data_IF_606151552260
#
_entry.id   IF_606151552260
#
_cell.length_a   1.000
_cell.length_b   1.000
_cell.length_c   1.000
_cell.angle_alpha   90.00
_cell.angle_beta   90.00
_cell.angle_gamma   90.00
#
_symmetry.space_group_name_H-M   'P 1'
#
loop_
_entity.id
_entity.type
_entity.pdbx_description
1 polymer ?
#
# COMPACT_ATOMS: atom_id res chain seq x y z
N UNK A 1 -3.23 8.33 -21.20
CA UNK A 1 -2.40 7.25 -20.70
C UNK A 1 -2.51 6.75 -19.17
N UNK A 2 -3.06 5.30 -18.90
CA UNK A 2 -3.25 5.25 -17.04
C UNK A 2 -1.96 5.60 -16.84
N UNK A 3 -2.18 6.19 -15.38
CA UNK A 3 -0.51 6.15 -14.54
C UNK A 3 -0.86 5.40 -13.34
N UNK A 4 0.36 4.22 -13.33
CA UNK A 4 0.08 3.00 -12.46
C UNK A 4 1.02 2.69 -11.29
N UNK A 5 0.98 3.04 -10.45
CA UNK A 5 2.12 2.81 -9.48
C UNK A 5 2.03 1.61 -8.43
N UNK A 6 2.95 1.00 -7.94
CA UNK A 6 3.08 -0.22 -7.06
C UNK A 6 3.31 0.38 -5.47
N UNK A 7 2.83 0.18 -4.52
CA UNK A 7 3.48 0.92 -3.29
C UNK A 7 3.55 -0.62 -2.56
N UNK A 8 4.63 -0.41 -1.69
CA UNK A 8 5.04 -1.46 -1.02
C UNK A 8 5.35 -1.20 0.82
N UNK A 9 4.08 -1.76 1.05
CA UNK A 9 4.36 -1.82 2.88
C UNK A 9 4.79 -2.65 3.92
N UNK A 10 5.42 -2.02 4.50
CA UNK A 10 6.03 -2.91 5.59
C UNK A 10 4.85 -2.59 6.93
N UNK A 11 4.95 -3.94 7.70
CA UNK A 11 3.99 -3.91 8.77
C UNK A 11 4.84 -3.42 10.60
N UNK A 12 4.50 -2.51 11.06
CA UNK A 12 5.02 -2.51 12.55
C UNK A 12 5.48 -3.91 13.11
N UNK A 13 6.73 -3.79 13.73
CA UNK A 13 7.00 -4.84 14.66
C UNK A 13 5.79 -5.06 16.01
N UNK A 14 5.59 -5.99 16.05
CA UNK A 14 4.57 -6.89 17.17
C UNK A 14 3.21 -7.13 16.77
N UNK A 15 2.57 -6.48 15.22
CA UNK A 15 1.62 -6.40 14.90
C UNK A 15 1.15 -7.53 13.97
N UNK A 16 -0.34 -8.33 14.69
CA UNK A 16 0.18 -9.86 13.68
C UNK A 16 -0.37 -9.65 12.06
N UNK A 17 -0.28 -10.29 11.38
CA UNK A 17 -0.54 -9.89 9.50
C UNK A 17 -1.44 -9.64 9.29
N UNK A 18 -2.57 -10.39 10.45
CA UNK A 18 -4.15 -10.44 10.39
C UNK A 18 -4.60 -9.23 10.74
N UNK A 19 -4.32 -8.33 12.06
CA UNK A 19 -4.19 -6.76 12.64
C UNK A 19 -3.75 -5.57 11.32
N UNK A 20 -2.34 -5.96 10.40
CA UNK A 20 -2.21 -5.03 10.13
C UNK A 20 -2.80 -5.42 8.83
N UNK A 21 -3.35 -6.48 8.23
CA UNK A 21 -4.67 -6.37 7.42
C UNK A 21 -5.67 -5.48 7.52
N UNK A 22 -5.97 -5.89 8.52
CA UNK A 22 -7.22 -4.95 9.54
C UNK A 22 -7.22 -3.36 8.94
N UNK A 23 -6.35 -3.06 9.83
CA UNK A 23 -6.16 -1.84 10.08
C UNK A 23 -5.65 -0.86 8.31
N UNK A 24 -4.49 -1.62 7.57
CA UNK A 24 -4.70 -1.35 6.26
C UNK A 24 -6.03 -0.78 5.17
N UNK A 25 -7.00 -1.59 6.09
CA UNK A 25 -8.18 -1.61 4.93
C UNK A 25 -9.14 -0.58 5.39
N UNK A 26 -9.12 -0.50 6.91
CA UNK A 26 -9.22 0.94 7.68
C UNK A 26 -8.94 2.09 7.04
N UNK A 27 -7.24 2.05 6.68
CA UNK A 27 -6.48 3.06 6.33
C UNK A 27 -7.11 3.38 4.90
N UNK A 28 -7.16 3.12 4.03
CA UNK A 28 -8.11 2.70 2.45
C UNK A 28 -9.55 3.58 3.06
N UNK A 29 -10.30 3.16 3.52
CA UNK A 29 -11.40 4.08 3.98
C UNK A 29 -11.20 5.33 4.24
N UNK A 30 -10.44 5.82 5.09
CA UNK A 30 -9.93 7.05 5.31
C UNK A 30 -9.33 7.68 4.28
N UNK A 31 -8.42 7.02 3.39
CA UNK A 31 -8.17 7.50 1.94
C UNK A 31 -9.15 7.92 1.53
N UNK A 32 -10.23 7.17 1.33
CA UNK A 32 -11.53 7.57 0.44
C UNK A 32 -12.43 8.79 1.06
N UNK A 33 -12.51 8.84 2.21
CA UNK A 33 -13.04 10.20 2.79
C UNK A 33 -12.62 11.41 2.23
N UNK A 34 -10.82 11.59 2.58
CA UNK A 34 -10.17 12.45 2.13
C UNK A 34 -10.28 13.00 0.74
N UNK A 35 -10.39 11.62 0.00
CA UNK A 35 -10.13 11.76 -1.86
C UNK A 35 -11.08 12.30 -2.84
N UNK A 36 -12.54 11.88 -2.07
CA UNK A 36 -13.76 11.45 -2.67
C UNK A 36 -13.63 11.28 -3.82
N UNK A 37 -13.79 11.80 -4.72
CA UNK A 37 -14.26 11.42 -6.50
C UNK A 37 -12.90 11.37 -7.21
N UNK A 38 -11.75 12.31 -6.26
CA UNK A 38 -10.03 11.74 -6.69
C UNK A 38 -9.54 10.47 -6.49
N UNK A 39 -10.16 9.47 -5.58
CA UNK A 39 -9.48 8.15 -4.94
C UNK A 39 -9.44 7.53 -6.44
N UNK A 40 -8.09 6.85 -6.64
CA UNK A 40 -8.03 5.91 -7.74
C UNK A 40 -9.19 4.92 -8.01
N UNK A 41 -8.72 5.37 -9.64
CA UNK A 41 -9.78 4.16 -10.31
C UNK A 41 -9.31 2.64 -9.88
N UNK A 42 -8.54 2.17 -9.49
CA UNK A 42 -8.02 0.93 -9.14
C UNK A 42 -7.32 1.11 -7.63
N UNK A 43 -7.30 0.37 -6.84
CA UNK A 43 -6.69 0.26 -5.41
C UNK A 43 -6.75 -0.81 -5.13
N UNK A 44 -5.81 -2.27 -5.94
CA UNK A 44 -5.65 -3.81 -5.68
C UNK A 44 -4.62 -3.52 -4.40
N UNK A 45 -5.21 -4.83 -3.19
CA UNK A 45 -3.69 -4.74 -2.35
C UNK A 45 -3.57 -6.21 -2.40
N UNK A 46 -2.06 -6.83 -2.13
CA UNK A 46 -1.91 -8.27 -2.07
C UNK A 46 -1.21 -8.36 -0.75
N UNK A 47 -2.17 -8.89 0.24
CA UNK A 47 -1.27 -9.12 0.99
C UNK A 47 -0.16 -10.71 1.16
N UNK A 48 0.88 -10.20 1.83
CA UNK A 48 2.06 -11.31 1.12
C UNK A 48 1.32 -13.11 2.39
N UNK A 49 1.80 -13.83 2.29
CA UNK A 49 1.61 -14.96 3.37
C UNK A 49 2.68 -15.10 3.87
N UNK A 50 1.98 -15.70 5.77
CA UNK A 50 3.01 -15.15 6.23
C UNK A 50 2.43 -16.47 6.96
N UNK A 51 3.07 -17.87 7.56
CA UNK A 51 3.03 -18.76 8.57
C UNK A 51 2.42 -18.27 9.79
N UNK A 52 1.04 -19.00 10.23
CA UNK A 52 0.75 -19.32 11.38
C UNK A 52 1.63 -19.32 12.56
N UNK A 53 2.45 -20.15 12.21
CA UNK A 53 3.38 -20.56 13.37
C UNK A 53 4.83 -19.62 13.73
N UNK A 54 4.43 -18.84 12.71
CA UNK A 54 5.89 -18.38 12.48
C UNK A 54 5.35 -16.59 12.44
N UNK A 55 5.55 -15.77 13.68
CA UNK A 55 5.44 -14.58 13.90
C UNK A 55 6.68 -13.40 13.30
N UNK A 56 7.22 -14.42 12.11
CA UNK A 56 8.20 -13.49 11.44
C UNK A 56 7.90 -12.49 10.99
N UNK A 57 8.83 -11.88 10.76
CA UNK A 57 9.49 -10.81 9.86
C UNK A 57 9.48 -10.98 8.44
N UNK A 58 8.96 -12.21 7.40
CA UNK A 58 9.11 -12.08 6.53
C UNK A 58 8.31 -12.95 5.76
N UNK A 59 7.92 -13.22 5.04
CA UNK A 59 6.72 -13.65 4.25
C UNK A 59 7.07 -14.94 3.91
N UNK A 60 6.24 -16.25 3.20
CA UNK A 60 7.18 -17.48 2.48
C UNK A 60 7.14 -17.01 1.62
N UNK A 61 8.33 -17.25 1.85
CA UNK A 61 9.21 -17.56 0.27
C UNK A 61 9.58 -18.16 -0.56
N UNK A 62 9.30 -18.53 -1.75
CA UNK A 62 9.36 -19.73 -2.57
C UNK A 62 11.08 -19.99 -3.53
N UNK A 63 11.92 -18.88 -3.02
CA UNK A 63 12.53 -18.75 -3.88
C UNK A 63 13.66 -16.85 -3.65
N UNK A 64 14.56 -16.97 -3.60
CA UNK A 64 15.44 -16.24 -2.98
C UNK A 64 15.33 -15.77 -1.47
N UNK A 65 16.23 -14.63 -1.17
CA UNK A 65 16.58 -14.38 0.45
C UNK A 65 15.61 -13.82 0.97
N UNK A 66 15.03 -14.28 2.08
CA UNK A 66 14.33 -13.59 2.67
C UNK A 66 14.25 -12.00 3.24
N UNK A 67 15.79 -11.92 3.53
CA UNK A 67 15.79 -10.02 4.19
C UNK A 67 15.71 -9.67 2.68
N UNK A 68 15.30 -9.81 1.46
CA UNK A 68 15.15 -8.79 0.54
C UNK A 68 13.54 -8.78 0.41
N UNK A 69 13.00 -9.28 1.48
CA UNK A 69 11.37 -8.54 1.08
C UNK A 69 10.87 -8.27 2.49
N UNK A 70 11.08 -7.38 2.83
CA UNK A 70 10.98 -6.32 4.07
C UNK A 70 9.09 -5.54 3.87
N UNK A 71 8.62 -6.00 3.50
CA UNK A 71 7.17 -5.69 2.66
C UNK A 71 6.57 -6.63 2.93
N UNK A 72 5.32 -6.48 3.40
CA UNK A 72 4.05 -7.36 4.11
C UNK A 72 2.54 -7.41 3.01
N UNK A 73 3.08 -6.14 2.16
CA UNK A 73 1.55 -5.66 1.20
C UNK A 73 2.09 -4.60 0.13
N UNK A 74 1.89 -4.97 -1.24
CA UNK A 74 2.48 -4.27 -2.53
C UNK A 74 0.42 -4.18 -2.76
N UNK A 75 -0.05 -3.03 -2.88
CA UNK A 75 -0.63 -2.00 -3.48
C UNK A 75 -0.45 -2.23 -4.96
N UNK A 76 -1.41 -2.08 -6.15
CA UNK A 76 -1.18 -1.93 -7.40
C UNK A 76 -2.59 -0.48 -7.56
N UNK A 77 -2.56 0.58 -8.06
CA UNK A 77 -2.74 1.83 -7.75
C UNK A 77 -3.19 1.98 -9.34
N UNK A 78 -4.40 2.11 -9.64
CA UNK A 78 -4.31 3.40 -11.15
C UNK A 78 -5.23 4.56 -11.35
N UNK A 79 -4.74 5.10 -11.99
CA UNK A 79 -5.29 6.50 -11.97
C UNK A 79 -5.68 7.04 -13.46
N UNK A 80 -6.42 7.48 -14.18
CA UNK A 80 -6.47 7.70 -15.64
C UNK A 80 -5.66 8.57 -16.04
N UNK A 81 -4.49 9.16 -15.88
CA UNK A 81 -3.60 9.81 -16.13
C UNK A 81 -2.72 10.31 -15.05
N UNK A 82 -1.39 11.32 -15.57
CA UNK A 82 -0.10 11.50 -13.73
C UNK A 82 -1.12 12.65 -13.36
N UNK A 83 -1.78 13.28 -13.91
CA UNK A 83 -2.69 14.71 -13.52
C UNK A 83 -3.77 14.29 -12.27
N UNK A 84 -4.29 13.14 -12.69
CA UNK A 84 -5.07 12.22 -11.77
C UNK A 84 -4.87 11.88 -10.77
N UNK A 85 -3.26 11.52 -10.77
CA UNK A 85 -2.20 11.19 -9.26
C UNK A 85 -2.02 12.28 -8.55
N UNK A 86 -1.44 13.48 -9.22
CA UNK A 86 -1.54 14.29 -8.67
C UNK A 86 -2.30 15.43 -7.97
N UNK A 87 -3.63 16.14 -8.52
CA UNK A 87 -4.91 16.40 -7.64
C UNK A 87 -5.18 15.16 -6.46
N UNK A 88 -4.61 13.46 -6.68
CA UNK A 88 -5.06 13.04 -5.68
C UNK A 88 -4.35 13.04 -4.24
N UNK A 89 -2.85 13.48 -4.59
CA UNK A 89 -1.80 13.64 -3.59
C UNK A 89 -2.34 15.16 -3.06
N UNK A 90 -2.77 16.42 -3.94
CA UNK A 90 -2.84 17.47 -3.87
C UNK A 90 -3.55 17.49 -2.58
N UNK A 91 -4.97 16.94 -2.86
CA UNK A 91 -6.05 16.99 -1.84
C UNK A 91 -5.94 16.28 -0.11
N UNK A 92 -4.73 15.12 -0.76
CA UNK A 92 -4.11 14.36 0.60
C UNK A 92 -3.20 15.44 1.54
N UNK A 93 -2.58 16.35 0.92
CA UNK A 93 -1.62 17.39 1.38
C UNK A 93 -2.40 18.62 2.37
N UNK A 94 -3.27 18.72 2.27
CA UNK A 94 -4.35 19.44 3.42
C UNK A 94 -3.69 19.23 5.01
N UNK A 95 -3.66 20.24 5.80
CA UNK A 95 -3.21 19.91 7.24
C UNK A 95 -3.69 19.05 8.25
N UNK A 96 -5.51 19.23 8.25
CA UNK A 96 -6.17 17.97 8.50
C UNK A 96 -5.74 16.77 7.97
N UNK A 97 -5.69 16.44 6.84
CA UNK A 97 -5.65 14.96 5.57
C UNK A 97 -4.18 14.61 6.57
N UNK A 98 -2.87 15.53 5.99
CA UNK A 98 -2.05 14.71 6.28
C UNK A 98 -1.52 13.93 7.80
N UNK A 99 -2.23 15.43 9.15
CA UNK A 99 -2.28 14.74 10.24
C UNK A 99 -2.73 13.58 10.37
N UNK A 100 -3.88 13.60 9.88
CA UNK A 100 -4.68 12.17 10.49
C UNK A 100 -4.18 11.04 9.55
N UNK A 101 -3.77 11.07 8.11
CA UNK A 101 -3.37 10.06 7.60
C UNK A 101 -1.74 9.88 7.75
N UNK A 102 -0.63 10.07 8.32
CA UNK A 102 0.32 10.09 9.20
C UNK A 102 0.38 9.19 10.31
N UNK A 103 -1.00 9.78 11.72
CA UNK A 103 -1.22 9.37 12.84
C UNK A 103 -2.02 7.59 12.31
N UNK A 104 -2.55 7.63 11.72
CA UNK A 104 -3.20 6.05 11.28
C UNK A 104 -2.38 5.63 10.42
N UNK A 105 -1.23 5.92 9.30
CA UNK A 105 -0.33 4.66 9.04
C UNK A 105 0.66 4.72 10.14
N UNK A 106 0.91 5.18 10.80
CA UNK A 106 2.42 4.70 11.83
C UNK A 106 1.65 3.77 12.66
N UNK A 107 -0.28 3.72 12.93
CA UNK A 107 -0.68 2.62 13.92
C UNK A 107 -0.16 1.17 13.47
N UNK A 108 0.01 0.93 11.80
CA UNK A 108 0.47 -0.12 11.42
C UNK A 108 1.42 -0.21 10.52
N UNK A 109 1.90 0.97 9.83
CA UNK A 109 3.07 0.86 8.97
C UNK A 109 4.34 1.19 9.38
N UNK A 110 5.48 0.96 8.69
CA UNK A 110 6.93 1.45 8.95
C UNK A 110 7.01 2.61 8.04
N UNK A 111 7.07 3.86 7.75
CA UNK A 111 7.16 4.70 6.98
C UNK A 111 8.44 4.77 6.29
N UNK A 112 9.36 5.04 7.03
CA UNK A 112 10.85 4.76 6.56
C UNK A 112 10.67 3.46 5.38
N UNK A 113 10.45 2.42 5.51
CA UNK A 113 10.15 1.31 4.12
C UNK A 113 8.84 1.42 3.39
N UNK A 114 8.24 2.45 3.36
CA UNK A 114 7.59 3.03 2.26
C UNK A 114 8.34 2.89 0.80
N UNK A 115 8.00 2.56 -0.09
CA UNK A 115 8.57 2.77 -1.27
C UNK A 115 7.33 2.62 -2.05
N UNK A 116 7.64 3.69 -3.40
CA UNK A 116 6.23 3.85 -4.18
C UNK A 116 7.23 3.41 -5.44
N UNK A 117 7.11 3.16 -6.52
CA UNK A 117 7.37 3.13 -8.26
C UNK A 117 6.15 3.13 -9.09
N UNK A 118 6.56 3.52 -10.04
CA UNK A 118 5.88 4.08 -11.19
C UNK A 118 5.92 2.61 -12.52
N UNK A 119 4.88 1.94 -12.53
CA UNK A 119 4.92 0.96 -13.43
C UNK A 119 4.86 1.39 -15.06
N UNK A 120 5.92 1.29 -15.87
CA UNK A 120 5.91 1.50 -16.88
C UNK A 120 5.13 0.87 -17.78
N UNK A 121 4.85 -0.69 -17.74
CA UNK A 121 4.03 -1.32 -19.28
C UNK A 121 3.57 -2.52 -18.47
N UNK A 122 2.34 -2.68 -18.61
CA UNK A 122 1.65 -4.10 -17.96
C UNK A 122 1.18 -4.85 -19.49
N UNK A 123 1.49 -6.18 -19.24
CA UNK A 123 1.33 -7.43 -20.23
C UNK A 123 0.96 -8.16 -19.36
N UNK A 124 -0.60 -8.83 -20.10
CA UNK A 124 -1.61 -9.96 -18.98
C UNK A 124 -1.10 -11.46 -20.31
N UNK A 125 -1.45 -12.23 -19.79
CA UNK A 125 -1.17 -13.73 -20.52
C UNK A 125 -3.08 -14.30 -19.86
N UNK A 126 -3.84 -14.43 -20.27
CA UNK A 126 -4.98 -15.27 -20.43
C UNK A 126 -4.78 -16.38 -20.76
N UNK A 127 -5.29 -17.36 -20.39
CA UNK A 127 -4.92 -19.09 -21.11
C UNK A 127 -6.36 -19.52 -21.49
#
# INVERSE_FOLDING_TARGET
MPYNILIFVRRIPGLSPSKFKDHYESHVRLLQHFSGDLFPKLHKRYYLNFSEDNHDSHPTVLQGDKASFDFDAVAEVSFDNEAAYHAFIDVLSTEEATERLTADEDSFSVREKLKIVVIGDIQETKV
#
